data_IF_372542693137
#
_entry.id   IF_372542693137
#
_cell.length_a   1.000
_cell.length_b   1.000
_cell.length_c   1.000
_cell.angle_alpha   90.00
_cell.angle_beta   90.00
_cell.angle_gamma   90.00
#
_symmetry.space_group_name_H-M   'P 1'
#
loop_
_entity.id
_entity.type
_entity.pdbx_description
1 polymer ?
#
# COMPACT_ATOMS: atom_id res chain seq x y z
N UNK A 1 -14.76 -57.04 34.65
CA UNK A 1 -14.41 -55.35 34.09
C UNK A 1 -15.53 -55.07 32.71
N UNK A 2 -16.23 -54.62 32.72
CA UNK A 2 -16.89 -53.79 31.70
C UNK A 2 -16.25 -52.66 31.51
N UNK A 3 -15.51 -52.56 29.84
CA UNK A 3 -15.35 -51.06 29.85
C UNK A 3 -16.34 -50.11 29.30
N UNK A 4 -16.75 -49.28 30.16
CA UNK A 4 -17.34 -48.03 29.45
C UNK A 4 -17.04 -47.54 28.28
N UNK A 5 -18.09 -47.24 27.56
CA UNK A 5 -17.66 -46.72 26.43
C UNK A 5 -17.64 -45.31 26.37
N UNK A 6 -16.43 -44.14 25.29
CA UNK A 6 -16.63 -42.67 25.57
C UNK A 6 -17.38 -42.25 25.33
N UNK A 7 -18.30 -41.26 25.49
CA UNK A 7 -19.23 -40.09 25.37
C UNK A 7 -18.49 -39.52 24.48
N UNK A 8 -18.02 -39.28 23.75
CA UNK A 8 -17.51 -38.47 22.29
C UNK A 8 -18.30 -38.00 21.55
N UNK A 9 -19.26 -38.43 21.36
CA UNK A 9 -20.58 -38.86 20.18
C UNK A 9 -21.49 -37.63 20.12
N UNK A 10 -21.56 -37.18 21.45
CA UNK A 10 -23.08 -36.59 21.80
C UNK A 10 -22.61 -34.79 21.38
N UNK A 11 -21.65 -34.56 20.98
CA UNK A 11 -21.06 -33.01 21.33
C UNK A 11 -21.00 -32.96 19.63
N UNK A 12 -21.64 -33.42 18.39
CA UNK A 12 -21.76 -32.79 17.42
C UNK A 12 -23.08 -32.49 16.75
N UNK A 13 -23.98 -32.19 17.47
CA UNK A 13 -25.15 -32.36 16.97
C UNK A 13 -25.48 -30.44 17.04
N UNK A 14 -24.21 -29.89 17.22
CA UNK A 14 -24.40 -28.13 16.71
C UNK A 14 -24.83 -28.09 15.01
N UNK A 15 -26.25 -28.09 14.42
CA UNK A 15 -26.78 -27.35 13.06
C UNK A 15 -26.13 -25.96 12.83
N UNK A 16 -25.30 -25.74 12.33
CA UNK A 16 -24.35 -24.56 12.03
C UNK A 16 -25.65 -24.34 11.37
N UNK A 17 -25.94 -22.92 11.30
CA UNK A 17 -27.07 -22.28 10.88
C UNK A 17 -26.25 -21.48 9.70
N UNK A 18 -27.72 -21.83 9.02
CA UNK A 18 -26.98 -21.46 7.50
C UNK A 18 -26.52 -20.39 7.28
N UNK A 19 -25.86 -20.01 7.16
CA UNK A 19 -24.88 -18.31 6.96
C UNK A 19 -26.04 -17.77 5.70
N UNK A 20 -26.69 -16.75 6.27
CA UNK A 20 -27.60 -16.21 5.41
C UNK A 20 -26.82 -15.61 4.48
N UNK A 21 -26.74 -16.02 3.28
CA UNK A 21 -26.25 -15.55 2.14
C UNK A 21 -27.28 -13.98 2.17
N UNK A 22 -25.87 -13.32 2.25
CA UNK A 22 -26.26 -11.32 2.36
C UNK A 22 -26.39 -11.77 0.97
N UNK A 23 -27.46 -10.78 0.79
CA UNK A 23 -27.46 -10.54 -0.65
C UNK A 23 -26.50 -9.43 -1.05
N UNK A 24 -25.77 -9.83 -2.26
CA UNK A 24 -24.92 -8.95 -2.33
C UNK A 24 -25.20 -6.86 -2.36
N UNK A 25 -26.19 -6.76 -2.96
CA UNK A 25 -26.84 -5.85 -2.77
C UNK A 25 -27.01 -4.90 -0.98
N UNK A 26 -27.45 -5.86 -0.19
CA UNK A 26 -27.14 -5.38 1.21
C UNK A 26 -26.12 -5.23 1.93
N UNK A 27 -24.87 -6.13 0.85
CA UNK A 27 -23.40 -5.35 1.79
C UNK A 27 -22.82 -4.14 0.92
N UNK A 28 -23.04 -3.85 -0.26
CA UNK A 28 -23.05 -2.45 -0.52
C UNK A 28 -23.79 -1.19 -0.24
N UNK A 29 -25.28 -1.70 0.30
CA UNK A 29 -25.78 -0.47 0.80
C UNK A 29 -25.05 -0.44 2.41
N UNK A 30 -25.00 -1.30 2.73
CA UNK A 30 -23.61 -1.51 4.33
C UNK A 30 -22.81 -0.19 4.21
N UNK A 31 -22.45 -1.07 3.07
CA UNK A 31 -20.38 -0.10 2.78
C UNK A 31 -21.03 1.20 2.51
N UNK A 32 -21.98 1.66 2.02
CA UNK A 32 -22.60 3.26 0.99
C UNK A 32 -22.97 3.85 2.82
N UNK A 33 -23.88 3.45 3.91
CA UNK A 33 -24.51 3.76 4.99
C UNK A 33 -22.98 4.67 5.74
N UNK A 34 -22.13 3.12 5.64
CA UNK A 34 -20.87 3.20 7.00
C UNK A 34 -19.88 4.24 6.09
N UNK A 35 -20.01 4.62 4.69
CA UNK A 35 -18.65 5.62 4.55
C UNK A 35 -19.50 6.75 4.92
N UNK A 36 -21.31 6.99 4.86
CA UNK A 36 -21.53 8.48 4.85
C UNK A 36 -21.95 8.27 6.49
N UNK A 37 -21.67 7.54 7.08
CA UNK A 37 -21.51 7.71 8.44
C UNK A 37 -19.93 8.10 9.02
N UNK A 38 -19.22 7.44 8.74
CA UNK A 38 -17.55 7.66 8.95
C UNK A 38 -17.56 9.71 7.99
N UNK A 39 -18.29 9.80 7.05
CA UNK A 39 -17.72 11.18 6.59
C UNK A 39 -18.34 12.19 7.43
N UNK A 40 -19.49 11.73 8.36
CA UNK A 40 -20.10 12.79 9.19
C UNK A 40 -19.59 12.64 10.33
N UNK A 41 -19.12 11.31 10.72
CA UNK A 41 -18.40 11.40 12.25
C UNK A 41 -17.00 11.53 12.37
N UNK A 42 -16.38 10.61 11.74
CA UNK A 42 -14.86 10.61 11.64
C UNK A 42 -13.93 11.16 10.21
N UNK A 43 -14.45 12.22 9.62
CA UNK A 43 -13.95 12.82 8.54
C UNK A 43 -12.18 11.81 8.37
N UNK A 44 -11.61 11.75 9.28
CA UNK A 44 -9.91 11.65 8.73
C UNK A 44 -10.06 10.50 8.77
N UNK A 45 -10.84 9.48 9.25
CA UNK A 45 -10.74 8.13 8.66
C UNK A 45 -10.91 7.96 7.24
N UNK A 46 -11.89 8.65 6.90
CA UNK A 46 -12.09 8.66 5.06
C UNK A 46 -11.02 9.11 4.39
N UNK A 47 -10.62 10.73 5.01
CA UNK A 47 -9.54 11.02 3.98
C UNK A 47 -8.53 9.75 4.09
N UNK A 48 -7.82 9.14 5.42
CA UNK A 48 -6.85 8.60 5.74
C UNK A 48 -7.15 7.11 4.10
N UNK A 49 -8.34 6.62 4.25
CA UNK A 49 -8.82 5.50 3.76
C UNK A 49 -8.41 6.07 2.08
N UNK A 50 -8.77 6.94 1.72
CA UNK A 50 -8.39 7.75 0.77
C UNK A 50 -7.50 7.82 0.13
N UNK A 51 -6.35 8.33 0.78
CA UNK A 51 -4.61 8.25 0.51
C UNK A 51 -4.18 7.04 0.51
N UNK A 52 -4.52 6.42 1.71
CA UNK A 52 -4.13 5.03 1.95
C UNK A 52 -4.39 4.45 0.59
N UNK A 53 -5.31 4.17 -0.25
CA UNK A 53 -6.08 3.74 -1.54
C UNK A 53 -5.14 3.98 -2.18
N UNK A 54 -5.35 5.08 -2.20
CA UNK A 54 -4.00 5.82 -3.49
C UNK A 54 -2.87 5.55 -4.13
N UNK A 55 -2.08 5.87 -2.86
CA UNK A 55 -0.80 5.73 -2.39
C UNK A 55 -0.28 4.16 -2.41
N UNK A 56 -0.76 3.63 -1.60
CA UNK A 56 -0.63 2.03 -1.73
C UNK A 56 -0.49 1.41 -3.01
N UNK A 57 -1.60 1.53 -4.00
CA UNK A 57 -1.86 1.11 -5.68
C UNK A 57 -0.14 1.68 -6.13
N UNK A 58 -0.05 3.20 -6.08
CA UNK A 58 1.14 3.69 -6.01
C UNK A 58 2.56 2.29 -5.89
N UNK A 59 2.49 1.98 -4.74
CA UNK A 59 3.73 1.92 -4.18
C UNK A 59 3.30 0.05 -4.89
N UNK A 60 1.67 -0.43 -5.12
CA UNK A 60 1.98 -1.77 -5.99
C UNK A 60 2.62 -1.37 -7.62
N UNK A 61 2.60 -0.58 -7.70
CA UNK A 61 2.76 0.44 -9.36
C UNK A 61 4.71 0.15 -9.73
N UNK A 62 5.34 0.78 -8.33
CA UNK A 62 6.91 0.49 -8.11
C UNK A 62 7.03 -0.82 -8.34
N UNK A 63 6.58 -2.18 -7.45
CA UNK A 63 7.00 -3.23 -7.46
C UNK A 63 6.32 -3.97 -9.00
N UNK A 64 5.41 -3.85 -9.75
CA UNK A 64 4.66 -4.14 -11.20
C UNK A 64 5.59 -3.87 -12.08
N UNK A 65 5.95 -2.21 -11.94
CA UNK A 65 6.75 -1.33 -13.08
C UNK A 65 8.13 -1.70 -13.21
N UNK A 66 8.89 -1.94 -11.86
CA UNK A 66 10.08 -1.57 -11.95
C UNK A 66 10.81 -2.78 -12.45
N UNK A 67 10.77 -3.95 -12.74
CA UNK A 67 11.36 -5.01 -13.42
C UNK A 67 11.16 -4.56 -14.47
N UNK A 68 9.93 -4.19 -15.20
CA UNK A 68 10.19 -3.59 -17.03
C UNK A 68 11.13 -2.75 -16.89
N UNK A 69 10.78 -1.64 -16.13
CA UNK A 69 12.30 -0.33 -16.58
C UNK A 69 13.15 -0.53 -16.53
N UNK A 70 13.79 -1.50 -15.51
CA UNK A 70 15.03 -2.29 -15.45
C UNK A 70 15.42 -2.60 -16.55
N UNK A 71 14.58 -3.68 -16.93
CA UNK A 71 14.79 -4.69 -18.29
C UNK A 71 14.78 -3.41 -19.67
N UNK A 72 14.01 -2.77 -19.68
CA UNK A 72 13.32 -1.72 -21.07
C UNK A 72 14.34 -0.27 -21.47
N UNK A 73 14.60 -0.08 -20.04
CA UNK A 73 15.77 1.30 -19.61
C UNK A 73 17.13 1.26 -19.11
N UNK A 74 17.40 0.15 -18.16
CA UNK A 74 18.50 -0.01 -17.81
C UNK A 74 19.43 -1.18 -18.21
N UNK A 75 18.91 -1.79 -18.99
CA UNK A 75 19.94 -2.59 -19.59
C UNK A 75 19.68 -4.37 -18.59
N UNK A 76 18.94 -4.34 -17.92
CA UNK A 76 18.77 -5.58 -17.33
C UNK A 76 18.37 -6.55 -17.86
N UNK A 77 19.29 -7.96 -18.03
CA UNK A 77 18.79 -9.36 -18.52
C UNK A 77 17.60 -10.18 -17.14
N UNK A 78 17.04 -10.50 -18.12
CA UNK A 78 15.50 -11.60 -17.33
C UNK A 78 16.48 -11.90 -15.70
N UNK A 79 17.61 -12.41 -15.62
CA UNK A 79 17.78 -13.02 -14.83
C UNK A 79 18.57 -12.41 -13.20
N UNK A 80 18.87 -10.64 -14.10
CA UNK A 80 18.87 -9.41 -13.20
C UNK A 80 18.03 -8.78 -12.77
N UNK A 81 17.34 -9.02 -13.28
CA UNK A 81 15.21 -8.32 -12.51
C UNK A 81 15.31 -9.71 -11.51
N UNK A 82 15.62 -10.72 -11.64
CA UNK A 82 15.31 -12.00 -10.79
C UNK A 82 16.12 -11.84 -9.19
N UNK A 83 17.22 -11.43 -9.79
CA UNK A 83 18.21 -11.35 -8.66
C UNK A 83 18.13 -10.20 -7.66
N UNK A 84 17.85 -9.25 -8.89
CA UNK A 84 17.45 -7.61 -7.93
C UNK A 84 16.05 -7.76 -7.29
N UNK A 85 15.03 -8.60 -7.78
CA UNK A 85 13.45 -8.64 -6.66
C UNK A 85 13.66 -9.65 -5.47
N UNK A 86 14.85 -10.56 -5.48
CA UNK A 86 15.11 -11.03 -4.09
C UNK A 86 15.72 -9.93 -2.96
N UNK A 87 16.72 -9.45 -3.95
CA UNK A 87 17.53 -8.68 -3.12
C UNK A 87 16.52 -7.56 -1.93
N UNK A 88 16.01 -6.71 -3.23
CA UNK A 88 14.89 -5.98 -3.21
C UNK A 88 14.11 -6.46 -1.48
N UNK A 89 13.60 -7.66 -2.19
CA UNK A 89 12.52 -8.06 -0.96
C UNK A 89 13.28 -8.04 0.27
N UNK A 90 13.93 -8.97 0.28
CA UNK A 90 15.03 -9.02 1.36
C UNK A 90 15.33 -7.70 2.12
N UNK A 91 16.27 -6.56 1.98
CA UNK A 91 15.93 -5.27 1.97
C UNK A 91 14.89 -4.72 2.10
N UNK A 92 13.90 -4.76 1.56
CA UNK A 92 12.46 -4.40 2.23
C UNK A 92 12.00 -4.60 3.52
N UNK A 93 12.40 -6.01 3.71
CA UNK A 93 11.77 -6.94 4.81
C UNK A 93 12.96 -6.18 5.96
N UNK A 94 14.17 -6.43 5.82
CA UNK A 94 15.16 -6.18 6.86
C UNK A 94 14.55 -4.44 7.35
N UNK A 95 14.52 -3.64 6.67
CA UNK A 95 14.35 -2.26 6.99
C UNK A 95 12.65 -1.97 7.42
N UNK A 96 11.71 -2.76 6.72
CA UNK A 96 10.91 -3.09 7.44
C UNK A 96 10.45 -3.23 9.22
N UNK A 97 11.36 -4.13 9.17
CA UNK A 97 11.63 -4.34 10.65
C UNK A 97 12.26 -3.23 11.49
N UNK A 98 13.22 -2.89 11.69
CA UNK A 98 13.92 -1.54 11.58
C UNK A 98 13.17 -0.12 11.88
N UNK A 99 12.08 -0.37 10.91
CA UNK A 99 10.96 0.76 10.69
C UNK A 99 9.94 0.72 11.83
N UNK A 100 9.79 -0.36 12.35
CA UNK A 100 8.72 -0.78 13.51
C UNK A 100 9.79 0.40 14.57
N UNK A 101 10.98 0.51 14.81
CA UNK A 101 11.31 1.65 16.10
C UNK A 101 11.10 2.35 15.41
N UNK A 102 11.05 3.14 14.24
CA UNK A 102 10.47 4.75 14.12
C UNK A 102 9.28 5.12 14.04
N UNK A 103 8.43 4.06 13.74
CA UNK A 103 6.92 4.07 14.02
C UNK A 103 6.52 4.41 15.72
N UNK A 104 7.41 3.73 16.66
CA UNK A 104 7.21 4.35 17.99
C UNK A 104 8.03 5.41 18.29
N UNK A 105 8.98 5.85 18.07
CA UNK A 105 9.67 7.16 17.99
C UNK A 105 8.79 8.19 17.47
N UNK A 106 8.77 8.09 15.92
CA UNK A 106 8.29 9.41 15.19
C UNK A 106 6.72 9.28 15.20
N UNK A 107 6.22 7.94 15.59
CA UNK A 107 4.65 8.30 14.79
C UNK A 107 4.42 7.65 13.45
N UNK A 108 3.55 6.91 13.41
CA UNK A 108 3.23 6.05 12.29
C UNK A 108 3.06 7.03 10.85
N UNK A 109 2.31 8.48 10.71
CA UNK A 109 2.40 9.49 10.47
C UNK A 109 3.38 9.66 9.38
N UNK A 110 4.69 10.13 10.37
CA UNK A 110 5.92 10.38 9.97
C UNK A 110 6.10 9.65 9.25
N UNK A 111 6.25 8.05 9.68
CA UNK A 111 6.75 7.35 9.16
C UNK A 111 6.43 7.39 7.38
N UNK A 112 5.34 7.17 7.27
CA UNK A 112 4.40 7.19 6.14
C UNK A 112 4.72 8.60 4.78
N UNK A 113 4.52 9.38 5.58
CA UNK A 113 5.34 10.71 4.73
C UNK A 113 6.07 10.43 4.22
N UNK A 114 7.36 10.07 5.46
CA UNK A 114 8.60 10.28 5.11
C UNK A 114 9.34 9.47 3.72
N UNK A 115 8.93 7.83 4.04
CA UNK A 115 8.75 6.62 2.94
C UNK A 115 8.10 7.01 1.85
N UNK A 116 7.28 7.96 1.78
CA UNK A 116 5.99 8.28 0.20
C UNK A 116 7.02 9.45 -0.02
N UNK A 117 7.92 10.46 0.57
CA UNK A 117 8.70 11.04 0.26
C UNK A 117 10.13 10.71 -0.69
N UNK A 118 10.54 9.99 -0.11
CA UNK A 118 11.87 9.34 -0.42
C UNK A 118 11.41 7.99 -2.07
N UNK A 119 10.27 7.82 -1.79
CA UNK A 119 9.78 7.29 -2.79
C UNK A 119 9.66 8.07 -4.26
N UNK A 120 9.45 8.81 -3.88
CA UNK A 120 8.50 10.19 -4.76
C UNK A 120 10.17 10.73 -5.29
N UNK A 121 11.08 10.87 -4.45
CA UNK A 121 12.52 11.33 -4.66
C UNK A 121 13.23 10.58 -5.76
N UNK A 122 13.51 9.29 -4.93
CA UNK A 122 14.21 8.15 -5.66
C UNK A 122 13.33 7.52 -7.49
N UNK A 123 12.31 7.60 -7.25
CA UNK A 123 11.36 7.67 -8.31
C UNK A 123 11.40 8.76 -9.60
N UNK A 124 12.22 9.96 -9.10
CA UNK A 124 12.57 11.40 -10.09
C UNK A 124 14.10 11.18 -10.43
N UNK A 125 14.84 11.02 -9.77
CA UNK A 125 16.47 10.27 -9.73
C UNK A 125 16.04 9.15 -11.24
N UNK A 126 15.78 8.14 -11.06
CA UNK A 126 15.31 6.93 -11.55
C UNK A 126 15.15 7.35 -12.79
N UNK A 127 13.91 8.49 -13.06
CA UNK A 127 13.70 9.05 -14.61
C UNK A 127 14.25 9.77 -14.97
N UNK A 128 15.39 10.78 -13.90
CA UNK A 128 16.03 11.72 -14.56
C UNK A 128 17.40 11.18 -14.79
N UNK A 129 18.24 10.04 -14.45
CA UNK A 129 18.89 9.58 -14.67
C UNK A 129 19.04 8.06 -15.23
N UNK A 130 18.04 8.02 -16.43
CA UNK A 130 17.50 7.14 -17.12
C UNK A 130 18.76 6.39 -18.29
N UNK A 131 19.22 7.00 -18.29
CA UNK A 131 20.60 6.24 -19.16
C UNK A 131 21.81 6.28 -18.53
N UNK A 132 21.99 6.01 -16.79
CA UNK A 132 23.13 5.85 -15.88
C UNK A 132 23.60 4.26 -16.10
N UNK A 133 22.25 3.66 -16.83
CA UNK A 133 22.89 1.97 -17.03
C UNK A 133 22.38 0.89 -15.90
N UNK A 134 22.68 -0.62 -15.61
CA UNK A 134 22.34 -1.12 -14.28
C UNK A 134 22.86 -0.76 -13.10
N UNK A 135 23.90 0.03 -12.94
CA UNK A 135 24.16 0.21 -11.17
C UNK A 135 23.32 1.33 -10.81
N UNK A 136 23.16 2.51 -11.90
CA UNK A 136 22.27 3.73 -11.24
C UNK A 136 20.87 2.82 -10.60
N UNK A 137 20.21 1.97 -11.83
CA UNK A 137 19.03 1.38 -10.95
C UNK A 137 18.97 0.24 -9.43
N UNK A 138 20.56 -0.42 -9.60
CA UNK A 138 20.32 -0.92 -8.27
C UNK A 138 20.79 -0.63 -7.17
N UNK A 139 21.38 1.05 -7.28
CA UNK A 139 21.36 1.73 -6.16
C UNK A 139 20.07 2.53 -6.00
N UNK A 140 19.61 3.32 -6.73
CA UNK A 140 18.35 3.76 -6.62
C UNK A 140 17.11 3.09 -6.24
N UNK A 141 16.90 1.81 -7.24
CA UNK A 141 15.91 1.06 -6.78
C UNK A 141 16.13 -0.17 -5.43
N UNK A 142 17.13 -0.10 -4.71
CA UNK A 142 16.91 -0.91 -3.96
C UNK A 142 16.76 -0.02 -2.74
N UNK A 143 17.24 1.69 -2.88
CA UNK A 143 16.89 2.12 -1.70
C UNK A 143 15.01 3.01 -1.57
N UNK A 144 14.59 2.81 -2.86
CA UNK A 144 13.19 3.01 -3.55
C UNK A 144 12.37 2.07 -3.02
N UNK A 145 12.96 0.57 -3.15
CA UNK A 145 12.75 -0.75 -2.43
C UNK A 145 11.81 -0.60 -1.24
N UNK A 146 13.20 -0.28 -0.56
CA UNK A 146 13.52 0.19 0.86
C UNK A 146 12.21 0.91 1.86
N UNK A 147 11.89 1.36 1.10
CA UNK A 147 10.74 2.32 1.77
C UNK A 147 9.25 1.97 1.36
N UNK A 148 8.78 0.75 0.95
CA UNK A 148 7.63 0.81 0.67
C UNK A 148 7.33 -0.42 1.75
N UNK A 149 7.67 -0.90 2.09
CA UNK A 149 7.37 -2.17 3.29
C UNK A 149 7.22 -1.27 4.69
N UNK A 150 7.91 0.15 5.04
CA UNK A 150 7.83 0.89 6.08
C UNK A 150 6.35 1.72 6.20
N UNK A 151 5.48 2.08 4.43
CA UNK A 151 4.98 2.72 4.51
C UNK A 151 3.61 2.09 4.14
N UNK A 152 3.69 0.89 4.36
CA UNK A 152 2.61 -0.13 4.26
C UNK A 152 2.38 -0.79 5.59
N UNK A 153 3.68 -0.80 6.30
CA UNK A 153 3.58 -0.99 8.11
C UNK A 153 2.58 -0.02 8.75
N UNK A 154 3.05 1.13 8.65
CA UNK A 154 2.64 2.53 9.64
C UNK A 154 1.24 2.31 9.12
N UNK A 155 1.11 2.57 7.52
CA UNK A 155 -0.63 2.61 7.21
C UNK A 155 -1.18 1.81 8.13
N UNK A 156 -0.92 0.64 8.47
CA UNK A 156 -1.77 -0.31 9.62
C UNK A 156 -1.63 -0.18 10.44
N UNK A 157 -0.65 0.22 11.71
CA UNK A 157 -0.74 1.43 13.04
C UNK A 157 -1.22 2.33 12.84
N UNK A 158 -1.34 3.52 11.83
CA UNK A 158 -2.03 4.60 11.61
C UNK A 158 -3.49 4.31 11.67
N UNK A 159 -4.42 3.42 11.04
CA UNK A 159 -5.59 3.40 10.78
C UNK A 159 -6.05 2.30 12.02
N UNK A 160 -5.32 1.40 12.58
CA UNK A 160 -5.44 1.15 13.84
C UNK A 160 -5.43 2.28 15.32
N UNK A 161 -4.46 3.50 14.87
CA UNK A 161 -4.77 4.23 16.04
C UNK A 161 -5.81 5.34 15.60
N UNK A 162 -6.61 5.30 14.43
CA UNK A 162 -7.87 6.12 14.00
C UNK A 162 -9.35 5.15 14.51
N UNK A 163 -8.90 4.17 14.30
CA UNK A 163 -10.53 3.50 14.62
C UNK A 163 -10.89 3.81 15.44
N UNK A 164 -12.70 3.94 16.32
CA UNK A 164 -13.31 3.65 16.96
C UNK A 164 -13.23 2.55 17.41
N UNK A 165 -13.05 2.29 19.11
CA UNK A 165 -13.37 1.27 19.69
C UNK A 165 -14.89 0.50 18.88
N UNK A 166 -14.46 -1.03 18.64
CA UNK A 166 -15.95 -1.67 18.12
C UNK A 166 -15.95 -1.68 17.28
N UNK A 167 -15.47 -1.10 15.97
CA UNK A 167 -15.33 -0.84 14.61
C UNK A 167 -14.41 -1.13 13.82
N UNK A 168 -13.72 -2.08 14.54
CA UNK A 168 -12.10 -2.70 13.67
C UNK A 168 -12.25 -2.96 12.69
N UNK A 169 -13.03 -4.52 12.67
CA UNK A 169 -13.40 -5.23 11.60
C UNK A 169 -13.78 -4.47 10.28
N UNK A 170 -15.19 -3.60 10.79
CA UNK A 170 -15.72 -2.97 9.39
C UNK A 170 -14.58 -1.94 8.69
N UNK A 171 -13.96 -1.04 9.61
CA UNK A 171 -13.05 0.34 8.98
C UNK A 171 -11.66 -0.78 8.03
N UNK A 172 -11.19 -1.70 8.78
CA UNK A 172 -10.04 -2.94 8.08
C UNK A 172 -10.65 -3.66 6.80
N UNK A 173 -11.92 -4.03 6.76
CA UNK A 173 -12.80 -4.45 5.55
C UNK A 173 -12.69 -3.40 4.86
N UNK A 174 -13.03 -2.13 5.06
CA UNK A 174 -13.18 -0.99 3.91
C UNK A 174 -11.41 -0.30 3.35
N UNK A 175 -10.54 -0.66 3.97
CA UNK A 175 -9.26 -0.07 3.73
C UNK A 175 -9.07 -1.56 2.94
N UNK A 176 -9.41 -2.30 3.26
CA UNK A 176 -8.57 -3.52 1.62
C UNK A 176 -9.51 -3.45 0.63
N UNK A 177 -11.28 -3.01 0.74
CA UNK A 177 -12.05 -2.41 0.04
C UNK A 177 -11.78 -1.32 -1.17
N UNK A 178 -11.25 -0.41 -0.44
CA UNK A 178 -11.00 0.82 -1.17
C UNK A 178 -9.42 0.76 -1.71
N UNK A 179 -8.76 -0.27 -1.11
CA UNK A 179 -7.46 -0.55 -1.70
C UNK A 179 -7.75 -0.85 -3.24
N UNK A 180 -8.26 -2.22 -3.40
CA UNK A 180 -8.77 -2.70 -4.43
C UNK A 180 -9.41 -1.70 -5.45
N UNK A 181 -10.04 -1.35 -4.85
CA UNK A 181 -11.10 0.06 -5.73
C UNK A 181 -10.14 0.52 -6.49
N UNK A 182 -8.88 1.32 -6.28
CA UNK A 182 -8.02 2.03 -6.50
C UNK A 182 -6.91 1.56 -7.56
N UNK A 183 -6.65 0.09 -7.32
CA UNK A 183 -6.12 -0.79 -8.19
C UNK A 183 -5.81 -0.68 -9.49
N UNK A 184 -6.53 0.07 -10.28
CA UNK A 184 -6.15 0.48 -11.67
C UNK A 184 -5.77 1.87 -11.96
N UNK A 185 -5.32 2.68 -10.64
CA UNK A 185 -4.66 4.09 -11.09
C UNK A 185 -3.27 4.19 -11.66
N UNK A 186 -2.59 3.35 -10.72
CA UNK A 186 -1.12 2.84 -11.41
C UNK A 186 -0.60 2.53 -12.88
N UNK A 187 -1.58 1.62 -12.80
CA UNK A 187 -1.62 1.14 -14.29
C UNK A 187 -1.93 1.70 -15.40
N UNK A 188 -3.06 2.65 -15.07
CA UNK A 188 -3.92 3.51 -15.85
C UNK A 188 -2.40 5.19 -15.72
N UNK A 189 -2.55 5.46 -15.09
CA UNK A 189 -1.21 6.57 -14.94
C UNK A 189 0.12 6.41 -15.84
N UNK A 190 0.76 4.93 -15.64
CA UNK A 190 1.83 4.31 -16.09
C UNK A 190 0.92 4.29 -17.62
N UNK A 191 0.52 4.27 -18.06
CA UNK A 191 0.32 4.18 -20.02
C UNK A 191 -0.34 5.24 -20.01
N UNK A 192 -0.34 6.24 -19.20
CA UNK A 192 -0.48 7.63 -19.74
C UNK A 192 0.11 8.52 -20.28
N UNK A 193 1.33 8.21 -18.58
CA UNK A 193 2.55 8.98 -19.05
C UNK A 193 3.64 8.73 -19.98
N UNK A 194 3.58 6.97 -20.30
CA UNK A 194 4.06 6.62 -21.82
C UNK A 194 3.59 7.20 -22.81
N UNK A 195 2.37 7.00 -23.01
CA UNK A 195 1.38 7.67 -24.04
C UNK A 195 1.95 9.11 -24.42
N UNK A 196 2.33 10.16 -23.17
CA UNK A 196 2.51 11.63 -23.25
C UNK A 196 3.87 11.62 -23.65
N UNK A 197 4.81 10.55 -23.05
CA UNK A 197 6.42 10.61 -23.38
C UNK A 197 6.43 10.16 -24.87
N UNK A 198 5.92 9.55 -25.76
CA UNK A 198 5.89 9.40 -26.95
C UNK A 198 5.84 10.53 -27.83
N UNK A 199 5.17 11.49 -27.26
CA UNK A 199 5.37 12.69 -27.95
C UNK A 199 6.26 13.66 -27.84
N UNK A 200 6.82 13.53 -27.00
CA UNK A 200 8.04 14.27 -26.94
C UNK A 200 9.50 13.25 -27.07
N UNK A 201 9.64 12.14 -26.94
CA UNK A 201 11.27 11.45 -27.26
C UNK A 201 10.79 9.99 -28.05
N UNK A 202 9.46 10.03 -28.40
CA UNK A 202 9.11 9.53 -29.76
C UNK A 202 8.77 7.75 -28.74
N UNK A 203 8.07 6.89 -29.33
CA UNK A 203 7.49 5.59 -29.22
C UNK A 203 8.49 4.90 -28.53
N UNK A 204 9.41 4.58 -29.29
CA UNK A 204 10.60 3.28 -28.52
C UNK A 204 11.03 3.94 -27.68
N UNK A 205 11.44 5.37 -27.02
CA UNK A 205 12.81 5.34 -26.62
C UNK A 205 11.13 6.34 -24.91
N UNK A 206 10.10 6.31 -24.90
CA UNK A 206 9.34 6.20 -24.33
C UNK A 206 8.71 5.58 -23.18
N UNK A 207 9.70 4.38 -23.15
CA UNK A 207 8.97 3.49 -21.67
C UNK A 207 9.35 3.82 -20.53
N UNK A 208 10.17 4.61 -20.24
CA UNK A 208 10.92 5.10 -18.69
C UNK A 208 10.05 6.34 -17.79
N UNK A 209 8.76 7.12 -19.35
CA UNK A 209 8.26 7.72 -18.94
C UNK A 209 6.92 7.69 -18.01
N UNK A 210 6.62 6.21 -18.18
CA UNK A 210 5.91 5.87 -17.10
C UNK A 210 6.02 5.93 -15.31
N UNK A 211 7.48 5.97 -15.53
CA UNK A 211 8.06 5.92 -14.40
C UNK A 211 7.21 7.56 -13.35
N UNK A 212 7.11 8.82 -14.45
CA UNK A 212 6.16 9.74 -13.87
C UNK A 212 4.52 9.80 -13.47
N UNK A 213 3.62 8.49 -14.19
CA UNK A 213 2.94 8.16 -14.11
C UNK A 213 2.81 7.34 -12.45
N UNK A 214 3.74 6.87 -12.34
CA UNK A 214 3.57 6.15 -10.71
C UNK A 214 3.80 7.22 -9.69
N UNK A 215 5.05 8.26 -10.04
CA UNK A 215 5.47 9.26 -9.43
C UNK A 215 3.98 10.26 -9.08
N UNK A 216 3.22 10.45 -9.85
CA UNK A 216 1.89 11.06 -9.53
C UNK A 216 1.04 10.53 -8.89
N UNK A 217 0.89 9.20 -9.26
CA UNK A 217 -0.25 8.61 -7.58
C UNK A 217 0.56 8.51 -6.66
N UNK A 218 1.78 8.50 -6.81
CA UNK A 218 2.43 8.22 -5.18
C UNK A 218 2.50 9.83 -4.23
N UNK A 219 2.69 10.65 -5.18
CA UNK A 219 2.29 12.32 -4.76
C UNK A 219 0.92 12.99 -4.91
N UNK A 220 -0.55 12.34 -5.39
CA UNK A 220 -1.17 12.84 -5.08
C UNK A 220 -1.68 11.81 -4.04
N UNK A 221 -1.49 10.80 -3.41
CA UNK A 221 -1.32 9.85 -2.08
C UNK A 221 -1.14 10.73 -0.97
N UNK A 222 0.17 11.33 -1.25
CA UNK A 222 0.97 11.71 -0.20
C UNK A 222 0.28 13.14 -0.01
N UNK A 223 0.00 13.94 -0.85
CA UNK A 223 -1.02 15.35 -0.98
C UNK A 223 -2.57 15.21 -0.03
N UNK A 224 -2.89 14.05 0.04
CA UNK A 224 -4.17 13.64 0.48
C UNK A 224 -4.23 13.46 1.97
N UNK A 225 -2.80 12.47 2.26
CA UNK A 225 -2.45 12.66 3.50
C UNK A 225 -2.18 13.97 4.46
N UNK A 226 -1.93 14.79 3.30
CA UNK A 226 -1.77 16.52 4.25
C UNK A 226 -2.49 16.50 5.21
N UNK A 227 -3.81 16.50 4.55
CA UNK A 227 -5.23 16.69 5.33
C UNK A 227 -5.90 15.82 6.19
N UNK A 228 -4.76 14.89 6.28
CA UNK A 228 -5.34 13.85 7.65
C UNK A 228 -4.68 14.80 9.10
N UNK A 229 -5.25 14.70 9.74
CA UNK A 229 -4.73 15.25 11.02
C UNK A 229 -4.14 13.72 11.87
N UNK A 230 -3.12 14.06 12.76
CA UNK A 230 -2.75 12.85 13.30
C UNK A 230 -3.83 13.29 14.93
N UNK A 231 -4.15 12.03 15.27
CA UNK A 231 -5.24 11.51 16.24
C UNK A 231 -4.19 12.44 17.50
N UNK A 232 -5.07 13.23 18.33
CA UNK A 232 -4.46 13.75 19.00
C UNK A 232 -4.88 12.56 20.58
N UNK A 233 -4.13 12.49 21.36
CA UNK A 233 -3.94 11.76 22.41
C UNK A 233 -3.90 10.19 22.45
N UNK A 234 -2.82 9.39 22.86
CA UNK A 234 -2.60 8.34 23.46
C UNK A 234 -1.74 7.97 24.53
N UNK A 235 -0.38 9.02 24.11
CA UNK A 235 0.87 9.16 24.97
C UNK A 235 0.65 10.06 26.60
N UNK A 236 -0.56 10.48 26.87
CA UNK A 236 -0.19 11.13 28.36
C UNK A 236 -1.27 10.42 29.28
N UNK A 237 -1.29 9.53 29.03
CA UNK A 237 -2.34 8.86 30.46
C UNK A 237 -1.56 7.55 31.07
N UNK A 238 -0.31 7.71 31.15
CA UNK A 238 0.83 6.57 31.76
C UNK A 238 1.40 7.44 32.33
N UNK A 239 1.19 8.56 33.21
CA UNK A 239 1.52 8.88 34.50
C UNK A 239 1.15 8.29 35.78
#
# INVERSE_FOLDING_TARGET
>A
MESEPADWESASGGVASPARRESVLSSYRRLWRTLVGLYRSHPEVLWFLLAAAIYRDGLAGVFTYGGIIAKSTFGFTQDDVLVFAIVANVVAGVVTIVSGYLDDLLGPRRVIMGSLAVLVVMSLLIFALHDGGPVTFWALGLLLSSCVGPAQSASRTFLARLIPKGREGEIFGLYATTGRAASFLAPAMYGVAIWGGAFVVGKDQAGYWGILGIVLVLVLGMVLMLRVSDPKGHITDLD
#
